data_IF_235660885921
#
_entry.id   IF_235660885921
#
_cell.length_a   1.000
_cell.length_b   1.000
_cell.length_c   1.000
_cell.angle_alpha   90.00
_cell.angle_beta   90.00
_cell.angle_gamma   90.00
#
_symmetry.space_group_name_H-M   'P 1'
#
loop_
_entity.id
_entity.type
_entity.pdbx_description
1 polymer ?
#
# COMPACT_ATOMS: atom_id res chain seq x y z
N UNK A 1 -12.22 -10.62 -4.14
CA UNK A 1 -10.73 -11.30 -4.63
C UNK A 1 -10.35 -9.55 -5.19
N UNK A 2 -8.93 -9.78 -4.26
CA UNK A 2 -8.55 -8.54 -4.91
C UNK A 2 -6.66 -9.00 -5.79
N UNK A 3 -6.57 -8.91 -6.99
CA UNK A 3 -5.51 -9.03 -7.79
C UNK A 3 -4.33 -8.54 -7.84
N UNK A 4 -4.55 -7.03 -7.23
CA UNK A 4 -3.06 -6.34 -7.03
C UNK A 4 -3.77 -5.24 -6.30
N UNK A 5 -2.39 -4.57 -5.37
CA UNK A 5 -2.79 -3.44 -4.64
C UNK A 5 -1.59 -2.34 -4.87
N UNK A 6 -2.03 -0.69 -4.95
CA UNK A 6 -1.29 0.26 -5.16
C UNK A 6 -1.51 0.88 -4.15
N UNK A 7 -0.44 1.01 -3.28
CA UNK A 7 -0.23 1.92 -2.19
C UNK A 7 0.59 3.04 -2.45
N UNK A 8 -0.11 4.14 -2.26
CA UNK A 8 0.61 5.71 -2.33
C UNK A 8 1.17 5.81 -1.00
N UNK A 9 2.33 6.28 -0.65
CA UNK A 9 2.79 6.68 -0.04
C UNK A 9 3.36 8.31 0.07
N UNK A 10 2.86 9.08 1.05
CA UNK A 10 2.59 10.53 1.21
C UNK A 10 4.06 11.05 1.88
N UNK A 11 4.58 11.78 2.05
CA UNK A 11 6.04 12.49 2.97
C UNK A 11 4.84 13.33 3.97
N UNK A 12 4.18 12.75 4.76
CA UNK A 12 3.20 13.31 5.96
C UNK A 12 2.80 12.31 6.75
N UNK A 13 3.02 13.27 8.07
CA UNK A 13 2.99 12.34 9.27
C UNK A 13 1.10 12.84 9.30
N UNK A 14 -0.11 12.35 9.00
CA UNK A 14 -1.33 12.47 9.78
C UNK A 14 -1.84 12.82 11.09
N UNK A 15 -1.29 11.93 12.00
CA UNK A 15 -1.53 12.00 13.00
C UNK A 15 -2.71 11.23 13.55
N UNK A 16 -3.98 11.58 13.24
CA UNK A 16 -4.98 10.89 13.00
C UNK A 16 -5.66 10.68 11.64
N UNK A 17 -6.50 9.72 11.60
CA UNK A 17 -7.47 9.39 10.54
C UNK A 17 -8.29 8.02 10.17
N UNK A 18 -8.79 7.78 9.34
CA UNK A 18 -9.05 6.36 8.66
C UNK A 18 -8.66 5.50 8.36
N UNK A 19 -8.19 3.80 9.10
CA UNK A 19 -7.21 3.09 8.73
C UNK A 19 -7.72 2.58 7.19
N UNK A 20 -6.41 2.40 6.63
CA UNK A 20 -6.56 1.93 5.18
C UNK A 20 -6.94 0.48 5.20
N UNK A 21 -6.71 -0.44 6.34
CA UNK A 21 -7.13 -1.98 6.70
C UNK A 21 -7.62 -2.02 7.96
N UNK A 22 -8.94 -2.06 7.71
CA UNK A 22 -9.64 -2.56 9.63
C UNK A 22 -9.57 -3.58 10.23
N UNK A 23 -10.22 -3.74 11.08
CA UNK A 23 -9.98 -5.28 12.35
C UNK A 23 -10.52 -5.97 11.29
N UNK A 24 -10.24 -7.71 11.97
CA UNK A 24 -10.70 -8.94 11.04
C UNK A 24 -9.94 -8.91 9.77
N UNK A 25 -9.05 -8.62 9.07
CA UNK A 25 -8.78 -8.74 7.84
C UNK A 25 -7.71 -9.80 8.29
N UNK A 26 -7.89 -10.75 7.25
CA UNK A 26 -7.02 -11.91 7.39
C UNK A 26 -5.38 -11.72 7.06
N UNK A 27 -4.20 -12.18 7.49
CA UNK A 27 -3.29 -11.92 6.88
C UNK A 27 -3.43 -12.19 5.47
N UNK A 28 -3.00 -11.46 4.32
CA UNK A 28 -2.13 -12.12 3.51
C UNK A 28 -0.78 -11.67 3.30
N UNK A 29 0.09 -12.56 2.45
CA UNK A 29 0.83 -12.25 1.88
C UNK A 29 1.51 -11.82 0.48
N UNK A 30 2.23 -10.53 1.00
CA UNK A 30 2.13 -9.69 -0.76
C UNK A 30 3.61 -9.57 -1.35
N UNK A 31 3.84 -10.00 -2.22
CA UNK A 31 5.24 -9.32 -3.41
C UNK A 31 5.04 -8.12 -4.04
N UNK A 32 6.21 -7.48 -3.66
CA UNK A 32 6.11 -6.13 -4.23
C UNK A 32 6.96 -6.27 -5.52
N UNK A 33 6.14 -5.87 -6.60
CA UNK A 33 6.31 -5.82 -8.06
C UNK A 33 6.59 -4.92 -8.69
N UNK A 34 6.69 -3.12 -8.28
CA UNK A 34 6.80 -2.15 -8.64
C UNK A 34 6.99 -1.63 -7.55
N UNK A 35 8.07 -0.52 -7.68
CA UNK A 35 8.15 0.63 -6.82
C UNK A 35 7.96 2.08 -7.93
N UNK A 36 7.73 2.84 -8.11
CA UNK A 36 7.59 4.66 -8.84
C UNK A 36 7.86 5.24 -7.51
N UNK A 37 8.59 6.31 -7.65
CA UNK A 37 8.82 7.44 -7.21
C UNK A 37 8.80 8.61 -7.75
N UNK A 38 8.05 9.80 -7.38
CA UNK A 38 7.65 10.57 -8.30
C UNK A 38 8.21 11.96 -7.28
N UNK A 39 8.93 13.13 -8.58
CA UNK A 39 9.52 14.02 -7.65
C UNK A 39 9.26 15.22 -6.90
N UNK A 40 7.74 14.88 -6.73
CA UNK A 40 6.92 15.24 -5.10
C UNK A 40 7.27 14.46 -3.56
N UNK A 41 7.81 13.54 -3.72
CA UNK A 41 8.66 12.81 -2.52
C UNK A 41 7.28 11.81 -2.59
N UNK A 42 6.18 11.56 -3.39
CA UNK A 42 5.49 10.20 -3.36
C UNK A 42 5.58 8.91 -3.65
N UNK A 43 5.67 7.75 -3.30
CA UNK A 43 5.94 6.83 -3.72
C UNK A 43 5.09 5.65 -3.80
N UNK A 44 4.93 5.13 -5.25
CA UNK A 44 3.91 4.05 -5.45
C UNK A 44 4.16 3.12 -5.61
N UNK A 45 3.82 2.04 -4.37
CA UNK A 45 4.06 0.76 -4.41
C UNK A 45 3.35 -0.44 -5.21
N UNK A 46 3.51 -1.05 -6.01
CA UNK A 46 2.75 -2.45 -6.23
C UNK A 46 2.77 -3.14 -5.78
N UNK A 47 1.92 -4.26 -5.49
CA UNK A 47 1.93 -5.42 -4.78
C UNK A 47 0.97 -6.12 -5.15
N UNK A 48 1.12 -7.65 -5.58
CA UNK A 48 0.82 -8.59 -6.12
C UNK A 48 0.29 -9.55 -4.84
N UNK A 49 -0.70 -10.34 -4.47
CA UNK A 49 -1.02 -11.75 -3.43
C UNK A 49 0.20 -12.98 -3.78
N UNK A 50 1.06 -13.19 -3.03
CA UNK A 50 1.25 -14.67 -3.01
C UNK A 50 0.59 -15.43 -3.24
N UNK A 51 1.01 -16.56 -4.18
CA UNK A 51 0.10 -17.57 -4.31
C UNK A 51 0.17 -18.47 -3.43
#
# INVERSE_FOLDING_TARGET
LIDEYRLMVFPVVLGNGKRLFGEGIDKKVLKLAETKTFGSGVVVLTYLPER
#
